data_IF_932548508613
#
_entry.id   IF_932548508613
#
_cell.length_a   1.000
_cell.length_b   1.000
_cell.length_c   1.000
_cell.angle_alpha   90.00
_cell.angle_beta   90.00
_cell.angle_gamma   90.00
#
_symmetry.space_group_name_H-M   'P 1'
#
loop_
_entity.id
_entity.type
_entity.pdbx_description
1 polymer ?
#
# COMPACT_ATOMS: atom_id res chain seq x y z
N UNK A 1 -3.10 12.89 20.54
CA UNK A 1 -2.84 11.43 19.55
C UNK A 1 -2.16 12.37 18.37
N UNK A 2 -1.35 11.70 17.67
CA UNK A 2 -0.06 12.61 16.45
C UNK A 2 -1.20 12.07 15.35
N UNK A 3 -1.47 13.03 14.45
CA UNK A 3 -2.60 13.39 13.41
C UNK A 3 -1.93 12.10 12.58
N UNK A 4 -0.79 12.04 12.34
CA UNK A 4 -0.17 10.72 11.45
C UNK A 4 -0.97 9.64 11.87
N UNK A 5 -0.67 8.95 13.11
CA UNK A 5 -1.25 7.87 13.60
C UNK A 5 -3.19 7.43 13.26
N UNK A 6 -3.43 8.83 13.56
CA UNK A 6 -4.81 8.41 13.36
C UNK A 6 -5.36 8.46 11.87
N UNK A 7 -4.40 9.25 11.17
CA UNK A 7 -5.15 8.75 9.70
C UNK A 7 -4.54 7.87 8.76
N UNK A 8 -3.12 7.28 9.29
CA UNK A 8 -3.00 5.90 9.15
C UNK A 8 -4.05 4.73 9.31
N UNK A 9 -4.94 4.89 10.54
CA UNK A 9 -5.99 4.10 10.63
C UNK A 9 -7.07 3.83 9.72
N UNK A 10 -7.13 4.63 9.06
CA UNK A 10 -8.05 4.77 7.49
C UNK A 10 -7.24 4.13 6.56
N UNK A 11 -6.59 3.43 6.78
CA UNK A 11 -5.94 2.51 5.34
C UNK A 11 -6.65 1.63 4.96
N UNK A 12 -6.98 0.88 6.01
CA UNK A 12 -8.04 -0.86 5.70
C UNK A 12 -9.43 -0.32 5.37
N UNK A 13 -9.84 0.72 5.65
CA UNK A 13 -11.29 1.40 5.27
C UNK A 13 -10.98 1.90 3.98
N UNK A 14 -9.92 2.63 3.45
CA UNK A 14 -9.66 3.05 2.27
C UNK A 14 -9.52 2.15 1.32
N UNK A 15 -8.79 0.84 1.94
CA UNK A 15 -8.07 -0.36 0.95
C UNK A 15 -9.81 -0.80 0.36
N UNK A 16 -10.66 -1.11 1.57
CA UNK A 16 -11.80 -1.93 1.43
C UNK A 16 -13.32 -1.24 0.53
N UNK A 17 -12.71 0.27 0.62
CA UNK A 17 -13.93 0.50 0.11
C UNK A 17 -13.10 0.47 -1.75
N UNK A 18 -12.21 0.77 -1.81
CA UNK A 18 -11.60 0.44 -2.90
C UNK A 18 -12.20 -0.80 -3.78
N UNK A 19 -11.79 -1.80 -3.42
CA UNK A 19 -12.01 -3.38 -3.62
C UNK A 19 -13.58 -3.47 -3.69
N UNK A 20 -14.19 -3.15 -3.10
CA UNK A 20 -15.56 -2.55 -2.83
C UNK A 20 -16.15 -2.34 -4.43
N UNK A 21 -15.80 -0.92 -4.89
CA UNK A 21 -16.09 -0.46 -5.80
C UNK A 21 -15.61 -1.68 -7.70
N UNK A 22 -14.03 -2.27 -7.47
CA UNK A 22 -13.59 -2.79 -8.11
C UNK A 22 -14.07 -4.49 -8.39
N UNK A 23 -14.86 -5.34 -7.57
CA UNK A 23 -15.47 -6.65 -7.29
C UNK A 23 -16.79 -6.51 -6.78
N UNK A 24 -17.68 -5.62 -6.14
CA UNK A 24 -18.93 -5.90 -5.82
C UNK A 24 -19.39 -4.93 -7.01
N UNK A 25 -19.41 -4.08 -7.04
CA UNK A 25 -19.59 -2.72 -8.09
C UNK A 25 -19.74 -2.71 -9.36
N UNK A 26 -18.42 -3.23 -9.85
CA UNK A 26 -18.35 -3.67 -10.73
C UNK A 26 -17.25 -4.98 -10.88
N UNK A 27 -16.89 -5.55 -12.11
CA UNK A 27 -16.14 -6.60 -12.61
C UNK A 27 -14.53 -6.37 -13.23
N UNK A 28 -13.70 -6.19 -12.22
CA UNK A 28 -11.93 -5.90 -12.41
C UNK A 28 -11.83 -7.14 -13.16
N UNK A 29 -12.25 -8.76 -12.72
CA UNK A 29 -11.68 -9.25 -13.17
C UNK A 29 -11.90 -9.36 -14.57
N UNK A 30 -13.30 -9.29 -14.73
CA UNK A 30 -13.76 -9.19 -16.50
C UNK A 30 -12.77 -8.59 -17.45
N UNK A 31 -12.63 -6.79 -16.88
CA UNK A 31 -11.87 -5.79 -17.65
C UNK A 31 -10.70 -6.50 -17.73
N UNK A 32 -10.07 -6.75 -16.83
CA UNK A 32 -8.32 -7.00 -16.68
C UNK A 32 -8.09 -8.51 -17.33
N UNK A 33 -9.16 -9.51 -17.81
CA UNK A 33 -8.49 -10.40 -18.51
C UNK A 33 -9.13 -10.06 -20.21
N UNK A 34 -10.02 -8.90 -20.27
CA UNK A 34 -10.25 -8.30 -21.52
C UNK A 34 -8.63 -7.90 -22.25
N UNK A 35 -8.10 -7.09 -21.47
CA UNK A 35 -6.95 -6.80 -22.01
C UNK A 35 -5.39 -7.56 -21.32
N UNK A 36 -5.55 -8.36 -20.42
CA UNK A 36 -4.37 -8.98 -19.66
C UNK A 36 -4.66 -10.45 -19.68
N UNK A 37 -3.68 -11.36 -20.91
CA UNK A 37 -3.88 -12.24 -21.28
C UNK A 37 -3.60 -13.34 -19.91
N UNK A 38 -3.55 -13.01 -18.61
CA UNK A 38 -3.06 -13.68 -17.65
C UNK A 38 -3.29 -13.52 -16.18
N UNK A 39 -4.36 -13.57 -15.64
CA UNK A 39 -4.39 -13.17 -14.25
C UNK A 39 -3.83 -14.71 -13.59
N UNK A 40 -2.96 -13.83 -12.56
CA UNK A 40 -1.98 -14.05 -11.85
C UNK A 40 -2.89 -14.50 -10.39
N UNK A 41 -3.70 -14.58 -10.36
CA UNK A 41 -4.42 -15.23 -9.20
C UNK A 41 -5.05 -16.27 -8.73
N UNK A 42 -3.88 -17.11 -7.84
CA UNK A 42 -4.05 -18.18 -7.54
C UNK A 42 -4.98 -17.97 -6.22
N UNK A 43 -5.53 -16.91 -5.57
CA UNK A 43 -6.44 -16.53 -4.43
C UNK A 43 -7.50 -15.96 -5.26
N UNK A 44 -8.84 -16.27 -4.37
CA UNK A 44 -9.77 -15.54 -4.89
C UNK A 44 -9.88 -14.40 -4.17
N UNK A 45 -10.62 -12.98 -4.67
CA UNK A 45 -11.18 -12.08 -4.69
C UNK A 45 -11.35 -11.25 -3.12
N UNK A 46 -11.92 -12.44 -2.58
CA UNK A 46 -12.23 -11.97 -0.41
C UNK A 46 -10.70 -12.87 0.27
N UNK A 47 -10.33 -13.74 -0.20
CA UNK A 47 -8.94 -13.94 0.30
C UNK A 47 -8.06 -13.13 0.30
N UNK A 48 -7.55 -12.12 -1.02
CA UNK A 48 -6.99 -11.24 -1.20
C UNK A 48 -6.89 -9.94 -0.52
N UNK A 49 -8.79 -9.69 -0.34
CA UNK A 49 -9.12 -8.42 0.24
C UNK A 49 -8.72 -8.86 1.84
N UNK A 50 -9.22 -10.26 2.55
CA UNK A 50 -8.36 -10.56 3.86
C UNK A 50 -7.35 -10.24 4.36
N UNK A 51 -6.51 -10.50 3.46
CA UNK A 51 -4.75 -10.66 3.47
C UNK A 51 -4.46 -9.19 3.94
N UNK A 52 -4.67 -8.30 2.57
CA UNK A 52 -4.13 -6.90 2.30
C UNK A 52 -4.83 -6.08 3.32
N UNK A 53 -5.93 -6.80 3.77
CA UNK A 53 -6.84 -5.58 4.95
C UNK A 53 -5.79 -6.16 6.00
N UNK A 54 -5.70 -7.62 6.61
CA UNK A 54 -4.66 -7.99 7.73
C UNK A 54 -3.78 -7.34 7.67
N UNK A 55 -2.81 -7.56 6.47
CA UNK A 55 -1.59 -6.65 6.56
C UNK A 55 -1.33 -5.25 6.82
N UNK A 56 -2.37 -4.27 6.67
CA UNK A 56 -2.44 -3.11 6.61
C UNK A 56 -2.88 -3.00 7.92
N UNK A 57 -3.87 -3.61 9.04
CA UNK A 57 -4.03 -3.76 10.27
C UNK A 57 -2.86 -4.02 10.82
N UNK A 58 -2.30 -4.69 10.76
CA UNK A 58 -1.00 -5.68 11.55
C UNK A 58 0.08 -4.22 11.45
N UNK A 59 0.50 -3.79 10.71
CA UNK A 59 1.84 -2.72 10.28
C UNK A 59 1.18 -1.66 10.53
N UNK A 60 -0.15 -1.06 10.79
CA UNK A 60 -0.71 0.10 11.57
C UNK A 60 -0.53 -0.19 13.13
N UNK A 61 -1.11 -1.09 13.23
CA UNK A 61 -1.15 -1.44 15.15
C UNK A 61 0.55 -1.60 15.02
N UNK A 62 1.39 -2.36 14.59
CA UNK A 62 2.95 -1.95 14.81
C UNK A 62 3.82 -0.94 14.68
N UNK A 63 3.41 0.06 14.28
CA UNK A 63 3.10 1.63 14.14
C UNK A 63 3.38 2.03 15.03
N UNK A 64 1.82 2.04 15.76
CA UNK A 64 1.28 2.41 17.13
C UNK A 64 1.71 2.10 18.34
N UNK A 65 2.33 0.89 18.17
CA UNK A 65 3.01 0.24 19.23
C UNK A 65 4.26 1.16 19.42
N UNK A 66 4.87 1.06 18.55
CA UNK A 66 6.75 1.33 17.83
C UNK A 66 6.78 2.90 17.97
N UNK A 67 5.63 3.82 16.91
CA UNK A 67 5.93 4.81 17.07
C UNK A 67 7.32 5.47 16.82
N UNK A 68 8.14 5.20 15.59
CA UNK A 68 9.02 5.31 15.26
C UNK A 68 9.36 5.50 13.68
N UNK A 69 10.42 5.90 13.47
CA UNK A 69 10.43 6.39 12.03
C UNK A 69 10.47 5.34 11.01
N UNK A 70 10.97 4.00 11.63
CA UNK A 70 11.23 3.26 10.69
C UNK A 70 9.79 1.70 10.82
N UNK A 71 9.04 2.30 11.94
CA UNK A 71 7.55 1.38 12.03
C UNK A 71 6.56 2.35 11.11
N UNK A 72 6.81 3.85 10.92
CA UNK A 72 6.70 4.92 9.62
C UNK A 72 6.90 4.60 8.22
N UNK A 73 8.18 4.58 8.20
CA UNK A 73 8.53 3.96 6.82
C UNK A 73 7.96 2.79 6.15
N UNK A 74 7.98 1.76 7.04
CA UNK A 74 7.02 0.21 6.51
C UNK A 74 5.58 0.31 6.36
N UNK A 75 4.80 1.10 7.35
CA UNK A 75 3.38 1.18 6.89
C UNK A 75 2.90 2.11 5.81
N UNK A 76 4.09 3.48 5.56
CA UNK A 76 3.91 4.16 4.25
C UNK A 76 4.35 3.62 2.73
N UNK A 77 5.45 2.41 3.01
CA UNK A 77 5.83 1.44 2.02
C UNK A 77 4.68 0.70 1.66
N UNK A 78 4.04 0.15 2.42
CA UNK A 78 2.57 -0.56 2.65
C UNK A 78 1.54 -0.07 1.53
N UNK A 79 1.32 1.43 2.61
CA UNK A 79 0.27 1.57 1.86
C UNK A 79 0.11 2.50 0.39
N UNK A 80 2.12 2.57 0.04
CA UNK A 80 2.35 3.03 -1.43
C UNK A 80 2.12 2.25 -2.39
N UNK A 81 2.31 0.96 -2.35
CA UNK A 81 2.27 -0.25 -2.77
C UNK A 81 1.00 -0.60 -3.00
N UNK A 82 -0.12 -0.69 -2.02
CA UNK A 82 -0.71 -1.28 -2.38
C UNK A 82 -2.22 -0.38 -2.58
N UNK A 83 -2.08 0.85 -2.67
CA UNK A 83 -3.16 2.00 -2.72
C UNK A 83 -2.75 2.95 -3.81
N UNK A 84 -1.25 3.73 -3.36
CA UNK A 84 -1.09 4.85 -4.77
C UNK A 84 -0.44 4.35 -5.71
N UNK A 85 0.31 3.14 -5.79
CA UNK A 85 0.40 2.65 -7.37
C UNK A 85 -0.56 1.98 -7.84
N UNK A 86 -1.49 0.95 -6.92
CA UNK A 86 -2.51 0.67 -7.69
C UNK A 86 -3.95 1.89 -8.01
N UNK A 87 -3.97 2.86 -7.60
CA UNK A 87 -4.47 3.75 -8.06
C UNK A 87 -3.74 4.30 -9.67
N UNK A 88 -2.80 4.89 -9.37
CA UNK A 88 -2.14 4.96 -10.98
C UNK A 88 -2.32 4.02 -11.72
N UNK A 89 -2.38 2.60 -11.66
CA UNK A 89 -2.53 1.30 -12.49
C UNK A 89 -4.08 1.59 -13.12
N UNK A 90 -4.88 1.94 -12.29
CA UNK A 90 -6.20 2.36 -13.03
C UNK A 90 -6.22 3.69 -13.29
N UNK A 91 -5.87 4.48 -13.02
CA UNK A 91 -5.95 5.91 -13.72
C UNK A 91 -5.36 5.48 -15.40
N UNK A 92 -3.62 4.89 -15.25
CA UNK A 92 -2.89 4.62 -16.08
C UNK A 92 -3.96 3.97 -17.47
N UNK A 93 -4.23 2.81 -17.10
CA UNK A 93 -5.05 2.04 -17.88
C UNK A 93 -6.57 2.04 -18.44
N UNK A 94 -7.02 3.05 -17.99
CA UNK A 94 -8.12 3.65 -18.10
C UNK A 94 -7.87 4.48 -19.18
N UNK A 95 -6.83 5.57 -19.03
CA UNK A 95 -6.66 6.13 -20.81
C UNK A 95 -6.24 5.80 -21.58
N UNK A 96 -5.50 4.43 -21.26
CA UNK A 96 -4.40 3.51 -22.01
C UNK A 96 -5.12 3.26 -23.01
N UNK A 97 -6.19 2.62 -22.51
CA UNK A 97 -6.94 1.75 -23.07
C UNK A 97 -8.80 2.49 -23.76
N UNK A 98 -8.72 3.41 -23.32
CA UNK A 98 -9.64 4.44 -23.51
C UNK A 98 -11.14 3.49 -22.99
N UNK A 99 -11.04 2.73 -21.37
CA UNK A 99 -12.06 2.24 -21.22
C UNK A 99 -12.03 2.69 -19.60
N UNK A 100 -13.25 2.49 -19.60
CA UNK A 100 -13.10 2.35 -18.01
C UNK A 100 -12.54 1.30 -16.74
N UNK A 101 -11.56 1.56 -16.13
CA UNK A 101 -11.22 0.70 -15.26
C UNK A 101 -12.00 0.37 -14.11
N UNK A 102 -12.53 -0.67 -13.83
CA UNK A 102 -12.72 -0.77 -12.01
C UNK A 102 -12.32 -0.49 -11.06
N UNK A 103 -12.66 0.45 -10.21
CA UNK A 103 -11.06 1.02 -9.17
C UNK A 103 -11.04 2.58 -9.32
N UNK A 104 -11.25 2.95 -10.51
CA UNK A 104 -10.94 4.14 -11.32
C UNK A 104 -11.61 5.30 -10.19
N UNK A 105 -12.70 5.00 -10.08
CA UNK A 105 -13.13 6.46 -9.28
C UNK A 105 -13.00 6.43 -7.57
N UNK A 106 -12.92 5.67 -7.08
CA UNK A 106 -11.77 5.31 -5.74
C UNK A 106 -10.70 5.60 -5.60
N UNK A 107 -9.97 5.50 -6.76
CA UNK A 107 -8.48 5.76 -6.93
C UNK A 107 -8.42 7.41 -6.97
N UNK A 108 -8.77 7.68 -7.66
CA UNK A 108 -9.22 9.56 -7.82
C UNK A 108 -9.94 10.32 -6.40
N UNK A 109 -10.75 9.39 -5.55
CA UNK A 109 -11.91 10.46 -4.78
C UNK A 109 -11.03 9.81 -3.35
N UNK A 110 -10.36 8.68 -3.21
CA UNK A 110 -10.54 7.80 -1.81
C UNK A 110 -8.71 7.73 -1.85
N UNK A 111 -7.80 7.43 -2.92
CA UNK A 111 -6.34 6.38 -2.31
C UNK A 111 -5.65 7.61 -2.59
N UNK A 112 -5.66 8.51 -3.76
CA UNK A 112 -5.41 9.69 -4.51
C UNK A 112 -5.21 11.03 -2.94
N UNK A 113 -6.37 11.37 -2.33
CA UNK A 113 -6.57 12.14 -1.24
C UNK A 113 -6.31 11.54 0.22
N UNK A 114 -6.68 10.72 0.39
CA UNK A 114 -6.45 9.98 1.50
C UNK A 114 -5.15 9.39 1.77
N UNK A 115 -3.94 8.71 0.90
CA UNK A 115 -2.78 8.96 1.39
C UNK A 115 -2.05 10.04 0.66
N UNK A 116 -2.37 11.40 0.54
CA UNK A 116 -1.83 12.48 0.72
C UNK A 116 -1.98 13.25 1.82
N UNK A 117 -2.97 12.89 2.59
CA UNK A 117 -2.89 13.67 3.73
C UNK A 117 -2.60 12.93 4.73
N UNK A 118 -1.64 11.54 4.59
CA UNK A 118 -1.24 10.42 5.61
C UNK A 118 0.53 11.00 4.97
N UNK A 119 1.00 11.19 3.57
CA UNK A 119 2.05 11.58 3.22
C UNK A 119 2.28 13.45 4.08
N UNK A 120 1.23 13.94 3.94
CA UNK A 120 1.60 15.48 4.60
C UNK A 120 1.88 14.91 6.35
N UNK A 121 0.90 14.60 6.67
CA UNK A 121 0.88 14.35 8.05
C UNK A 121 2.31 13.43 8.81
N UNK A 122 3.31 12.43 8.18
CA UNK A 122 4.31 11.75 7.94
C UNK A 122 5.36 12.97 8.17
N UNK A 123 5.30 13.79 6.88
CA UNK A 123 5.97 15.22 6.89
C UNK A 123 5.87 15.89 8.41
N UNK A 124 4.81 16.23 8.79
CA UNK A 124 4.88 17.74 9.64
C UNK A 124 5.09 17.41 10.86
N UNK A 125 5.49 15.49 11.04
CA UNK A 125 5.57 15.20 12.68
C UNK A 125 6.98 14.48 12.33
N UNK A 126 7.90 14.51 11.06
CA UNK A 126 9.43 14.16 10.80
C UNK A 126 9.32 13.13 10.52
N UNK A 127 8.29 12.08 10.34
CA UNK A 127 8.38 10.93 10.05
C UNK A 127 9.28 10.61 8.76
N UNK A 128 8.86 11.49 7.57
CA UNK A 128 9.50 11.73 6.61
C UNK A 128 10.31 13.56 6.69
N UNK A 129 11.94 13.60 6.05
CA UNK A 129 12.57 14.01 6.16
C UNK A 129 12.70 14.89 5.36
N UNK A 130 12.58 14.32 3.89
CA UNK A 130 12.95 14.70 2.41
C UNK A 130 12.36 14.23 1.06
N UNK A 131 12.05 15.00 0.27
CA UNK A 131 11.24 14.06 -1.10
C UNK A 131 12.21 13.21 -1.22
N UNK A 132 13.29 12.49 -0.95
CA UNK A 132 14.53 11.44 -2.07
C UNK A 132 13.73 10.46 -0.77
N UNK A 133 13.66 10.29 0.36
CA UNK A 133 12.62 9.47 1.61
C UNK A 133 11.87 9.01 1.07
N UNK A 134 10.80 9.72 0.36
CA UNK A 134 9.40 9.37 -0.13
C UNK A 134 9.62 8.62 -1.40
N UNK A 135 10.47 9.31 -2.55
CA UNK A 135 10.79 8.78 -3.74
C UNK A 135 11.18 7.38 -3.22
N UNK A 136 12.29 7.19 -2.50
CA UNK A 136 12.88 5.24 -2.25
C UNK A 136 11.36 4.78 -1.62
N UNK A 137 10.49 5.41 -0.99
CA UNK A 137 9.08 4.19 -0.46
C UNK A 137 8.26 3.95 -1.75
N UNK A 138 8.17 5.15 -3.04
CA UNK A 138 7.54 5.33 -3.87
C UNK A 138 8.39 4.15 -4.97
N UNK A 139 9.54 4.45 -5.66
CA UNK A 139 10.23 3.52 -6.22
C UNK A 139 10.59 1.67 -5.61
N UNK A 140 10.37 1.41 -4.12
CA UNK A 140 10.24 0.12 -3.51
C UNK A 140 8.53 -0.46 -3.91
N UNK A 141 7.60 0.76 -3.47
CA UNK A 141 6.24 0.34 -3.37
C UNK A 141 5.97 -0.06 -4.97
N UNK A 142 6.10 0.80 -6.12
CA UNK A 142 6.44 0.44 -7.52
C UNK A 142 7.02 -0.92 -7.98
N UNK A 143 8.24 -1.87 -7.16
CA UNK A 143 8.77 -2.52 -7.58
C UNK A 143 7.82 -3.64 -7.32
N UNK A 144 7.47 -3.67 -5.53
CA UNK A 144 6.63 -4.26 -5.41
C UNK A 144 5.09 -4.59 -5.96
N UNK A 145 4.82 -3.23 -6.16
CA UNK A 145 3.51 -3.77 -7.36
C UNK A 145 3.15 -4.49 -8.45
N UNK A 146 4.46 -3.63 -9.48
CA UNK A 146 4.67 -4.81 -10.32
C UNK A 146 5.15 -6.31 -10.55
N UNK A 147 5.98 -6.64 -9.33
CA UNK A 147 6.38 -7.66 -9.08
C UNK A 147 4.80 -8.64 -8.38
N UNK A 148 4.32 -8.37 -7.75
CA UNK A 148 2.85 -8.57 -7.12
C UNK A 148 1.93 -8.93 -8.40
N UNK A 149 1.80 -7.88 -9.70
CA UNK A 149 1.06 -8.37 -11.34
C UNK A 149 1.76 -9.67 -11.85
N UNK A 150 3.02 -9.50 -11.73
CA UNK A 150 3.73 -10.69 -12.51
C UNK A 150 3.58 -12.10 -11.60
N UNK A 151 3.92 -12.23 -10.41
CA UNK A 151 4.38 -13.28 -9.63
C UNK A 151 3.05 -13.58 -8.54
N UNK A 152 2.31 -12.98 -8.42
CA UNK A 152 1.18 -12.73 -7.51
C UNK A 152 1.21 -12.82 -5.88
N UNK A 153 0.68 -13.62 -5.63
CA UNK A 153 0.15 -13.62 -3.86
C UNK A 153 1.58 -13.94 -3.21
N UNK A 154 2.52 -14.64 -3.98
CA UNK A 154 3.81 -15.14 -2.98
C UNK A 154 4.89 -13.69 -2.92
N UNK A 155 4.76 -12.94 -3.61
CA UNK A 155 5.12 -11.48 -3.55
C UNK A 155 4.48 -10.64 -2.21
N UNK A 156 3.30 -10.78 -1.30
CA UNK A 156 3.32 -10.39 -0.50
C UNK A 156 4.22 -11.05 0.62
N UNK A 157 3.62 -12.47 0.87
CA UNK A 157 4.67 -13.01 2.11
C UNK A 157 5.85 -12.72 1.70
N UNK A 158 6.73 -11.99 0.98
CA UNK A 158 8.15 -12.05 0.75
C UNK A 158 8.48 -10.64 1.34
N UNK A 159 7.54 -9.14 0.71
CA UNK A 159 7.39 -8.08 1.06
C UNK A 159 6.99 -7.94 2.83
N UNK A 160 6.01 -8.91 3.89
CA UNK A 160 5.51 -9.15 4.80
C UNK A 160 7.12 -9.55 5.50
N UNK A 161 7.84 -10.44 5.08
CA UNK A 161 8.91 -10.91 5.96
C UNK A 161 10.18 -10.03 5.76
N UNK A 162 10.58 -9.30 4.37
CA UNK A 162 11.44 -8.23 4.44
C UNK A 162 11.00 -6.71 5.19
N UNK A 163 9.91 -6.10 5.30
CA UNK A 163 9.29 -5.91 6.07
C UNK A 163 9.88 -6.10 7.75
N UNK A 164 9.49 -6.92 7.90
CA UNK A 164 9.83 -7.37 9.91
C UNK A 164 10.85 -7.81 10.04
N UNK A 165 11.92 -7.66 9.26
CA UNK A 165 13.55 -8.01 9.31
C UNK A 165 13.68 -6.50 9.53
N UNK A 166 13.31 -5.64 8.72
CA UNK A 166 13.98 -4.34 8.78
C UNK A 166 13.33 -3.78 10.10
N UNK A 167 12.29 -3.78 10.30
CA UNK A 167 11.99 -3.60 12.24
C UNK A 167 12.52 -4.02 13.11
N UNK A 168 13.01 -5.58 12.93
CA UNK A 168 13.84 -6.30 14.20
C UNK A 168 15.57 -5.14 13.85
N UNK A 169 15.60 -5.70 13.22
CA UNK A 169 17.07 -4.64 12.73
C UNK A 169 17.42 -3.45 13.27
N UNK A 170 16.05 -2.58 12.84
CA UNK A 170 16.50 -1.24 13.50
C UNK A 170 16.18 -0.96 14.68
N UNK A 171 15.61 -1.87 15.60
CA UNK A 171 14.99 -1.98 16.92
C UNK A 171 16.48 -2.30 17.68
N UNK A 172 17.02 -3.44 16.92
CA UNK A 172 18.34 -3.77 18.05
C UNK A 172 19.56 -2.79 17.38
N UNK A 173 19.61 -1.95 16.44
CA UNK A 173 20.45 -1.55 16.11
C UNK A 173 20.17 0.37 16.70
N UNK A 174 19.06 0.22 17.32
CA UNK A 174 18.31 1.39 18.69
C UNK A 174 19.39 0.83 19.34
N UNK A 175 19.05 -0.55 20.21
CA UNK A 175 19.46 -0.75 21.68
C UNK A 175 20.75 -1.06 22.11
N UNK A 176 21.62 -0.56 20.58
CA UNK A 176 23.20 -1.21 20.79
C UNK A 176 23.96 -0.04 20.60
N UNK A 177 22.93 1.20 20.55
CA UNK A 177 23.20 2.48 20.73
C UNK A 177 24.24 3.44 19.63
N UNK A 178 24.14 2.45 18.16
CA UNK A 178 24.36 3.12 17.09
C UNK A 178 23.96 3.49 16.10
N UNK A 179 23.52 4.95 16.80
CA UNK A 179 23.23 6.04 16.69
C UNK A 179 22.95 5.99 14.90
N UNK A 180 21.76 5.17 14.89
CA UNK A 180 20.90 5.60 13.75
C UNK A 180 19.41 6.90 13.64
#
# INVERSE_FOLDING_TARGET
MKKFNNLIVLGPLLYAIHHFEEHVVFNFIEWKLKYFYHSAAALSTEAILSILVCVIVVFVFLHLVKNNRASAYVILYILFAIQVINAFFHIFFSVYFNDFSPGVITSVLVYLPGNYLIVRAAYREGYLKSYAEYGYIGLLGTVTFVLFEIYGPIVIGTSIILSILCLLYTSDAADEGLGV
#
